data_IF_817345935906
#
_entry.id   IF_817345935906
#
_cell.length_a   1.000
_cell.length_b   1.000
_cell.length_c   1.000
_cell.angle_alpha   90.00
_cell.angle_beta   90.00
_cell.angle_gamma   90.00
#
_symmetry.space_group_name_H-M   'P 1'
#
loop_
_entity.id
_entity.type
_entity.pdbx_description
1 polymer ?
#
# COMPACT_ATOMS: atom_id res chain seq x y z
N UNK A 1 0.56 -15.02 9.92
CA UNK A 1 1.68 -14.17 10.77
C UNK A 1 1.39 -12.81 9.80
N UNK A 2 0.08 -11.74 9.88
CA UNK A 2 0.53 -10.39 9.23
C UNK A 2 1.53 -9.90 9.83
N UNK A 3 2.61 -9.89 8.88
CA UNK A 3 3.56 -8.68 9.25
C UNK A 3 3.24 -7.28 9.24
N UNK A 4 2.89 -6.28 10.42
CA UNK A 4 3.17 -5.15 10.10
C UNK A 4 4.62 -4.94 9.44
N UNK A 5 4.46 -4.19 7.99
CA UNK A 5 5.44 -3.95 7.45
C UNK A 5 5.94 -3.19 7.70
N UNK A 6 5.18 -2.14 8.27
CA UNK A 6 5.53 -0.17 8.41
C UNK A 6 5.79 0.26 9.94
N UNK A 7 6.18 -0.09 10.52
CA UNK A 7 6.33 0.06 12.17
C UNK A 7 7.61 1.03 12.38
N UNK A 8 8.13 1.10 11.26
CA UNK A 8 9.23 2.27 11.27
C UNK A 8 9.91 3.45 10.59
N UNK A 9 8.84 3.36 9.95
CA UNK A 9 9.06 4.65 8.97
C UNK A 9 7.78 5.20 8.68
N UNK A 10 6.40 4.96 8.56
CA UNK A 10 4.73 4.97 7.85
C UNK A 10 5.14 6.51 6.76
N UNK A 11 5.58 7.54 7.36
CA UNK A 11 5.39 8.99 7.20
C UNK A 11 6.18 8.75 5.13
N UNK A 12 7.26 8.43 5.65
CA UNK A 12 8.55 8.27 4.14
C UNK A 12 7.77 7.15 3.13
N UNK A 13 7.30 6.05 3.80
CA UNK A 13 6.94 5.19 2.96
C UNK A 13 5.81 5.44 1.98
N UNK A 14 4.23 6.31 2.94
CA UNK A 14 3.21 7.00 2.12
C UNK A 14 3.80 7.71 1.50
N UNK A 15 4.89 8.43 1.41
CA UNK A 15 5.42 9.54 0.10
C UNK A 15 5.88 8.61 -0.80
N UNK A 16 6.04 8.14 -0.34
CA UNK A 16 7.02 6.53 -1.64
C UNK A 16 5.66 6.12 -2.58
N UNK A 17 4.84 5.39 -1.90
CA UNK A 17 3.38 4.84 -2.21
C UNK A 17 2.78 5.78 -2.93
N UNK A 18 3.02 6.99 -2.52
CA UNK A 18 1.55 8.01 -3.26
C UNK A 18 2.72 8.20 -4.75
N UNK A 19 3.94 8.22 -4.84
CA UNK A 19 4.64 8.47 -6.07
C UNK A 19 4.02 7.10 -6.81
N UNK A 20 4.32 5.99 -6.42
CA UNK A 20 4.09 4.05 -6.75
C UNK A 20 2.90 4.67 -8.07
N UNK A 21 1.39 4.81 -6.91
CA UNK A 21 -0.24 4.83 -6.56
C UNK A 21 -0.58 5.58 -6.69
N UNK A 22 -0.63 6.82 -7.16
CA UNK A 22 -0.93 7.96 -7.66
C UNK A 22 -2.81 8.61 -8.01
N UNK A 23 -3.35 7.06 -7.97
CA UNK A 23 -4.28 7.28 -7.76
C UNK A 23 -4.62 6.85 -6.11
N UNK A 24 -4.16 6.59 -5.52
CA UNK A 24 -4.51 6.25 -4.35
C UNK A 24 -4.43 7.71 -3.43
N UNK A 25 -5.09 8.26 -2.50
CA UNK A 25 -5.53 9.73 -1.99
C UNK A 25 -4.88 9.71 -0.72
N UNK A 26 -4.44 11.24 0.31
CA UNK A 26 -4.38 10.98 1.37
C UNK A 26 -4.77 10.33 2.29
N UNK A 27 -6.25 10.37 1.75
CA UNK A 27 -7.11 9.69 2.94
C UNK A 27 -6.86 8.60 3.06
N UNK A 28 -7.04 7.79 1.97
CA UNK A 28 -6.89 6.28 1.96
C UNK A 28 -5.57 6.05 2.45
N UNK A 29 -4.30 6.72 2.88
CA UNK A 29 -3.20 6.17 3.45
C UNK A 29 -3.38 6.90 4.99
N UNK A 30 -4.06 7.77 5.24
CA UNK A 30 -4.57 7.84 6.71
C UNK A 30 -5.19 6.68 7.13
N UNK A 31 -6.01 6.10 6.11
CA UNK A 31 -6.90 4.86 7.17
C UNK A 31 -6.01 3.81 6.74
N UNK A 32 -4.93 3.33 6.45
CA UNK A 32 -4.10 2.44 5.97
C UNK A 32 -3.64 2.00 7.37
N UNK A 33 -3.26 3.14 7.97
CA UNK A 33 -2.71 2.73 9.16
C UNK A 33 -1.21 2.06 9.38
N UNK A 34 -0.53 1.64 7.98
CA UNK A 34 0.67 0.60 8.16
C UNK A 34 0.21 -0.73 7.85
N UNK A 35 -1.08 -1.13 7.67
CA UNK A 35 -1.77 -2.35 7.22
C UNK A 35 -1.35 -3.05 6.14
N UNK A 36 -1.15 -4.10 5.76
CA UNK A 36 -0.94 -4.36 3.98
C UNK A 36 -2.19 -4.97 3.62
N UNK A 37 -3.38 -5.50 4.47
CA UNK A 37 -4.58 -5.91 4.16
C UNK A 37 -5.46 -4.71 3.74
N UNK A 38 -5.08 -3.99 4.30
CA UNK A 38 -6.10 -2.56 3.75
C UNK A 38 -5.34 -2.15 2.49
N UNK A 39 -3.97 -2.00 2.58
CA UNK A 39 -3.63 -1.44 1.43
C UNK A 39 -3.95 -2.21 -0.39
N UNK A 40 -4.65 -3.43 0.22
CA UNK A 40 -4.85 -4.58 -0.67
C UNK A 40 -6.46 -3.66 -0.98
N UNK A 41 -7.26 -3.81 -0.18
CA UNK A 41 -8.37 -2.79 -0.26
C UNK A 41 -8.63 -1.94 -1.00
N UNK A 42 -7.74 -1.25 -0.68
CA UNK A 42 -7.60 0.00 -1.42
C UNK A 42 -6.53 0.18 -3.02
N UNK A 43 -5.69 -1.05 -3.10
CA UNK A 43 -5.60 -1.20 -4.78
C UNK A 43 -7.07 -1.81 -5.47
N UNK A 44 -7.82 -2.49 -4.84
CA UNK A 44 -9.03 -3.53 -5.08
C UNK A 44 -10.02 -2.44 -5.39
N UNK A 45 -10.22 -1.58 -5.06
CA UNK A 45 -11.64 0.00 -5.19
C UNK A 45 -10.85 0.96 -6.29
N UNK A 46 -9.72 1.52 -6.01
CA UNK A 46 -9.20 2.34 -6.63
C UNK A 46 -8.45 1.69 -8.33
N UNK A 47 -7.71 0.88 -8.46
CA UNK A 47 -7.24 0.42 -9.58
C UNK A 47 -7.97 -0.68 -10.03
N UNK A 48 -9.19 -1.06 -9.53
CA UNK A 48 -9.81 -2.55 -9.74
C UNK A 48 -8.83 -4.11 -9.88
N UNK A 49 -7.96 -3.72 -8.73
CA UNK A 49 -7.02 -5.05 -8.89
C UNK A 49 -7.56 -6.43 -8.63
N UNK A 50 -7.35 -7.48 -8.54
CA UNK A 50 -7.80 -8.70 -8.47
C UNK A 50 -6.51 -8.73 -6.71
N UNK A 51 -7.02 -9.87 -5.83
CA UNK A 51 -5.90 -10.06 -4.87
C UNK A 51 -4.53 -10.27 -5.34
N UNK A 52 -4.28 -11.60 -6.45
CA UNK A 52 -2.81 -11.38 -6.69
C UNK A 52 -2.20 -10.46 -7.78
N UNK A 53 -2.64 -9.60 -8.19
CA UNK A 53 -2.42 -8.16 -8.35
C UNK A 53 -1.90 -6.81 -7.64
N UNK A 54 -2.86 -7.15 -6.50
CA UNK A 54 -2.83 -6.11 -5.35
C UNK A 54 -1.35 -7.25 -4.51
N UNK A 55 -1.43 -8.22 -4.41
CA UNK A 55 -0.26 -8.87 -3.92
C UNK A 55 1.24 -8.77 -4.23
N UNK A 56 0.77 -8.81 -5.35
CA UNK A 56 2.16 -8.25 -6.53
C UNK A 56 3.15 -6.85 -6.56
N UNK A 57 1.71 -6.09 -6.81
CA UNK A 57 2.20 -4.37 -6.73
C UNK A 57 2.99 -4.09 -5.49
N UNK A 58 2.38 -4.15 -3.85
CA UNK A 58 2.98 -4.71 -2.76
C UNK A 58 4.03 -4.81 -2.72
N UNK A 59 4.67 -6.59 -3.16
CA UNK A 59 5.32 -6.68 -3.08
C UNK A 59 6.45 -6.19 -4.37
N UNK A 60 6.06 -5.99 -5.28
CA UNK A 60 6.82 -5.52 -5.73
C UNK A 60 7.69 -3.95 -5.52
N UNK A 61 6.71 -3.34 -4.86
CA UNK A 61 7.31 -1.74 -3.98
C UNK A 61 7.80 -2.36 -3.02
N UNK A 62 7.98 -3.64 -2.21
CA UNK A 62 8.59 -3.30 -1.04
C UNK A 62 9.97 -4.21 -1.92
N UNK A 63 10.34 -4.44 -2.71
CA UNK A 63 11.55 -4.89 -3.62
C UNK A 63 11.99 -3.84 -4.50
N UNK A 64 11.64 -2.65 -4.30
CA UNK A 64 12.19 -1.44 -5.39
C UNK A 64 13.08 -0.50 -3.91
N UNK A 65 12.68 -0.68 -2.86
CA UNK A 65 12.96 0.03 -1.36
C UNK A 65 14.09 -0.83 -0.74
#
# INVERSE_FOLDING_TARGET
MNKDIFEGNWEELKGKMKQAWGKLTDDDFRELEGNQQEIYGKLQKHYGYTRDEAEKAIRDFRNKE
#
